data_IF_177116221296
#
_entry.id   IF_177116221296
#
_cell.length_a   1.000
_cell.length_b   1.000
_cell.length_c   1.000
_cell.angle_alpha   90.00
_cell.angle_beta   90.00
_cell.angle_gamma   90.00
#
_symmetry.space_group_name_H-M   'P 1'
#
loop_
_entity.id
_entity.type
_entity.pdbx_description
1 polymer ?
#
# COMPACT_ATOMS: atom_id res chain seq x y z
N UNK A 1 -1.37 -11.06 -10.35
CA UNK A 1 -1.29 -10.27 -9.35
C UNK A 1 -1.19 -8.82 -9.64
N UNK A 2 -1.77 -8.20 -9.38
CA UNK A 2 -2.64 -6.99 -9.61
C UNK A 2 -1.89 -6.35 -8.33
N UNK A 3 -1.25 -5.08 -8.27
CA UNK A 3 -0.83 -4.06 -6.91
C UNK A 3 -2.13 -3.00 -6.92
N UNK A 4 -2.75 -3.26 -5.23
CA UNK A 4 -3.54 -2.09 -4.44
C UNK A 4 -3.30 -1.02 -4.15
N UNK A 5 -3.15 -0.12 -4.90
CA UNK A 5 -2.61 1.06 -3.54
C UNK A 5 -4.34 1.63 -2.86
N UNK A 6 -4.07 1.36 -1.86
CA UNK A 6 -5.10 2.05 -0.71
C UNK A 6 -4.47 3.55 -0.12
N UNK A 7 -5.39 4.90 -0.46
CA UNK A 7 -5.02 6.03 -0.26
C UNK A 7 -6.14 6.93 0.56
N UNK A 8 -6.06 7.96 1.07
CA UNK A 8 -7.33 9.15 1.24
C UNK A 8 -7.75 9.80 0.17
N UNK A 9 -8.57 10.35 -0.26
CA UNK A 9 -8.90 11.22 -1.40
C UNK A 9 -8.12 12.24 -1.62
N UNK A 10 -7.43 12.66 -0.70
CA UNK A 10 -6.46 14.04 -0.59
C UNK A 10 -5.06 13.31 -1.03
N UNK A 11 -4.92 12.22 -1.01
CA UNK A 11 -3.22 11.57 -1.05
C UNK A 11 -3.57 11.17 -2.71
N UNK A 12 -4.49 11.56 -3.56
CA UNK A 12 -4.60 10.88 -4.75
C UNK A 12 -3.66 10.94 -5.88
N UNK A 13 -3.12 12.43 -5.78
CA UNK A 13 -1.42 12.95 -6.49
C UNK A 13 -0.60 12.19 -6.35
N UNK A 14 -0.45 11.69 -4.80
CA UNK A 14 0.27 10.78 -4.24
C UNK A 14 0.71 9.25 -4.98
N UNK A 15 -0.76 8.64 -5.15
CA UNK A 15 -1.27 7.33 -5.58
C UNK A 15 -1.23 7.16 -7.12
N UNK A 16 -1.61 8.72 -7.84
CA UNK A 16 -1.39 8.21 -9.00
C UNK A 16 -0.17 8.36 -9.66
N UNK A 17 0.81 9.17 -8.95
CA UNK A 17 2.07 9.52 -9.23
C UNK A 17 3.03 8.13 -9.13
N UNK A 18 2.46 7.35 -8.27
CA UNK A 18 2.84 5.72 -7.87
C UNK A 18 2.45 4.87 -8.60
N UNK A 19 1.04 5.05 -9.17
CA UNK A 19 0.76 4.29 -10.07
C UNK A 19 1.59 4.32 -11.37
N UNK A 20 1.39 5.61 -11.95
CA UNK A 20 2.78 5.79 -13.52
C UNK A 20 4.15 5.20 -13.17
N UNK A 21 4.26 5.18 -12.11
CA UNK A 21 5.67 4.49 -11.71
C UNK A 21 6.19 2.80 -11.77
N UNK A 22 4.78 2.78 -11.26
CA UNK A 22 4.87 0.97 -11.08
C UNK A 22 4.05 0.66 -12.60
N UNK A 23 3.40 1.29 -13.40
CA UNK A 23 2.82 0.34 -14.49
C UNK A 23 4.28 0.49 -15.50
N UNK A 24 5.08 1.94 -15.52
CA UNK A 24 5.99 1.88 -16.39
C UNK A 24 6.98 0.74 -16.21
N UNK A 25 6.83 0.23 -15.36
CA UNK A 25 7.62 -1.27 -14.86
C UNK A 25 6.82 -2.66 -14.70
N UNK A 26 5.68 -2.59 -15.57
CA UNK A 26 4.84 -3.69 -15.99
C UNK A 26 4.12 -4.40 -14.88
N UNK A 27 4.00 -3.25 -13.84
CA UNK A 27 2.90 -4.03 -12.89
C UNK A 27 1.45 -3.27 -13.29
N UNK A 28 0.44 -3.98 -13.02
CA UNK A 28 -1.10 -4.05 -12.54
C UNK A 28 -1.31 -3.25 -11.61
N UNK A 29 -1.83 -1.81 -11.20
CA UNK A 29 -2.43 -1.29 -10.27
C UNK A 29 -3.79 -0.86 -10.73
N UNK A 30 -4.25 -1.11 -9.20
CA UNK A 30 -5.52 -0.24 -8.65
C UNK A 30 -5.62 0.57 -7.84
N UNK A 31 -6.63 1.98 -7.52
CA UNK A 31 -5.98 2.21 -6.79
C UNK A 31 -7.24 2.51 -5.99
N UNK A 32 -7.30 2.50 -4.80
CA UNK A 32 -8.80 2.08 -3.90
C UNK A 32 -8.66 2.97 -2.61
N UNK A 33 -9.42 3.98 -2.28
CA UNK A 33 -10.20 4.92 -1.50
C UNK A 33 -10.71 4.73 -0.63
N UNK A 34 -11.18 3.33 -0.38
CA UNK A 34 -12.32 2.76 0.41
C UNK A 34 -13.64 3.49 0.78
N UNK A 35 -14.31 4.27 -0.02
CA UNK A 35 -15.02 4.58 -0.40
C UNK A 35 -16.44 3.68 -1.03
N UNK A 36 -16.05 2.59 -1.93
CA UNK A 36 -17.01 1.73 -2.18
C UNK A 36 -16.58 0.57 -1.87
N UNK A 37 -15.72 0.55 -0.69
CA UNK A 37 -15.29 -0.63 -0.34
C UNK A 37 -13.94 -1.19 -0.56
N UNK A 38 -13.31 -1.92 -0.30
CA UNK A 38 -11.48 -2.76 -1.04
C UNK A 38 -12.40 -3.64 -1.64
N UNK A 39 -11.18 -4.17 -2.40
CA UNK A 39 -11.58 -5.47 -3.46
C UNK A 39 -10.96 -6.30 -2.73
N UNK A 40 -11.67 -8.07 -2.97
CA UNK A 40 -10.71 -8.73 -2.57
C UNK A 40 -9.67 -9.11 -3.32
N UNK A 41 -8.31 -9.53 -2.58
CA UNK A 41 -7.16 -9.83 -2.97
C UNK A 41 -6.56 -11.24 -2.77
N UNK A 42 -6.09 -11.11 -3.83
CA UNK A 42 -5.65 -13.24 -3.85
C UNK A 42 -4.70 -13.07 -3.53
N UNK A 43 -4.27 -13.94 -3.11
CA UNK A 43 -2.88 -14.54 -2.44
C UNK A 43 -1.28 -14.12 -3.06
N UNK A 44 -1.49 -13.91 -5.00
CA UNK A 44 -0.87 -13.40 -5.64
C UNK A 44 -0.49 -11.74 -5.55
N UNK A 45 -1.86 -11.32 -4.69
CA UNK A 45 -1.64 -9.50 -5.14
C UNK A 45 -0.80 -9.13 -3.56
N UNK A 46 -0.68 -7.54 -4.20
CA UNK A 46 0.01 -6.84 -3.35
C UNK A 46 -0.91 -5.62 -2.73
N UNK A 47 -0.89 -5.27 -1.36
CA UNK A 47 -1.30 -4.18 -1.42
C UNK A 47 -0.26 -3.08 -0.76
N UNK A 48 -0.09 -2.14 -1.19
CA UNK A 48 0.54 -0.58 -1.03
C UNK A 48 -0.52 0.61 0.00
N UNK A 49 -0.62 0.40 1.18
CA UNK A 49 -1.38 1.28 2.06
C UNK A 49 -0.15 2.63 2.26
N UNK A 50 -1.11 3.62 1.88
CA UNK A 50 -0.85 5.05 1.69
C UNK A 50 -1.04 5.38 2.62
N UNK A 51 -0.56 5.82 3.96
CA UNK A 51 -0.39 6.10 5.49
C UNK A 51 -0.04 7.87 5.62
N UNK A 52 -1.27 8.42 5.81
CA UNK A 52 -0.53 9.94 5.86
C UNK A 52 -1.70 10.68 7.01
N UNK A 53 -1.81 11.93 7.53
CA UNK A 53 -2.93 12.63 8.11
C UNK A 53 -4.12 12.06 7.96
N UNK A 54 -4.72 12.03 6.65
CA UNK A 54 -5.82 12.44 5.82
C UNK A 54 -6.26 10.93 5.37
N UNK A 55 -5.29 9.72 5.36
CA UNK A 55 -5.83 8.51 5.67
C UNK A 55 -6.13 8.29 7.41
N UNK A 56 -5.75 8.69 8.51
CA UNK A 56 -5.76 8.76 9.69
C UNK A 56 -7.40 9.46 10.00
N UNK A 57 -7.29 10.45 9.11
CA UNK A 57 -8.70 10.85 9.69
C UNK A 57 -9.97 11.19 8.64
N UNK A 58 -9.56 9.98 7.65
CA UNK A 58 -10.47 9.54 6.46
C UNK A 58 -11.64 8.97 7.27
N UNK A 59 -13.03 8.88 7.14
CA UNK A 59 -14.58 8.67 6.85
C UNK A 59 -14.12 7.12 6.93
N UNK A 60 -13.35 6.63 6.39
CA UNK A 60 -13.26 5.43 5.95
C UNK A 60 -11.76 4.41 6.86
N UNK A 61 -11.11 5.25 7.68
CA UNK A 61 -10.35 4.69 8.40
C UNK A 61 -10.17 3.23 8.40
N UNK A 62 -11.24 2.95 9.26
CA UNK A 62 -11.63 1.88 9.90
C UNK A 62 -11.22 0.52 8.54
N UNK A 63 -11.90 0.83 7.81
CA UNK A 63 -11.33 -0.39 6.36
C UNK A 63 -10.21 -0.14 6.22
N UNK A 64 -9.53 1.19 6.19
CA UNK A 64 -8.03 1.05 5.47
C UNK A 64 -6.63 0.34 6.88
N UNK A 65 -7.45 0.58 8.01
CA UNK A 65 -6.74 -0.34 9.27
C UNK A 65 -6.93 -1.92 8.92
N UNK A 66 -8.37 -2.37 8.84
CA UNK A 66 -9.01 -3.64 8.47
C UNK A 66 -7.95 -4.48 7.35
N UNK A 67 -7.91 -3.33 6.10
CA UNK A 67 -6.81 -3.76 4.75
C UNK A 67 -5.54 -4.22 5.13
N UNK A 68 -5.23 -3.18 6.16
CA UNK A 68 -3.59 -3.13 6.20
C UNK A 68 -3.63 -4.64 7.01
N UNK A 69 -3.63 -4.59 8.11
CA UNK A 69 -3.98 -5.84 8.98
C UNK A 69 -3.79 -6.81 7.97
N UNK A 70 -4.60 -6.96 7.75
CA UNK A 70 -5.11 -8.19 6.33
C UNK A 70 -3.64 -8.72 5.63
N UNK A 71 -3.09 -7.45 5.18
CA UNK A 71 -2.53 -7.67 3.85
C UNK A 71 -1.12 -8.03 4.85
N UNK A 72 -0.78 -7.60 5.93
CA UNK A 72 0.27 -7.53 6.75
C UNK A 72 0.17 -9.23 7.08
N UNK A 73 -0.55 -9.55 7.85
CA UNK A 73 -0.87 -11.17 8.36
C UNK A 73 -0.48 -12.03 6.86
N UNK A 74 -0.91 -11.35 5.88
CA UNK A 74 -0.67 -12.77 4.55
C UNK A 74 0.53 -12.55 3.79
N UNK A 75 1.43 -11.61 4.48
CA UNK A 75 2.71 -11.07 3.66
C UNK A 75 2.69 -10.19 2.86
N UNK A 76 1.37 -9.73 2.08
CA UNK A 76 1.08 -8.94 1.23
C UNK A 76 1.54 -7.49 0.94
N UNK A 77 1.66 -7.17 2.54
CA UNK A 77 1.75 -5.60 2.77
C UNK A 77 3.13 -4.66 2.25
N UNK A 78 2.70 -3.69 1.47
CA UNK A 78 3.65 -2.53 1.30
C UNK A 78 3.22 -0.96 2.21
N UNK A 79 3.80 -0.77 3.14
CA UNK A 79 3.39 0.24 3.86
C UNK A 79 4.13 1.77 3.73
N UNK A 80 3.61 2.65 3.50
CA UNK A 80 4.28 4.01 3.05
C UNK A 80 3.38 5.37 3.90
N UNK A 81 4.58 6.19 4.38
CA UNK A 81 4.42 7.28 5.16
C UNK A 81 4.44 8.51 4.46
N UNK A 82 3.60 8.91 3.93
CA UNK A 82 3.36 10.02 3.34
C UNK A 82 3.32 11.72 3.67
N UNK A 83 3.59 11.82 4.98
CA UNK A 83 4.22 12.50 6.08
C UNK A 83 4.14 11.71 7.38
N UNK A 84 4.37 13.21 8.26
CA UNK A 84 4.69 12.56 9.72
C UNK A 84 3.52 12.21 10.62
N UNK A 85 2.29 11.94 10.47
CA UNK A 85 1.27 11.59 10.98
C UNK A 85 1.56 10.74 11.82
N UNK A 86 1.18 10.37 12.68
CA UNK A 86 0.67 9.00 13.34
C UNK A 86 -0.04 7.93 13.06
N UNK A 87 0.77 6.75 12.76
CA UNK A 87 -0.06 5.34 12.41
C UNK A 87 -1.08 5.14 13.62
N UNK A 88 -2.32 4.51 13.79
CA UNK A 88 -2.54 4.11 14.41
C UNK A 88 -1.84 2.71 15.45
N UNK A 89 -2.73 2.60 16.59
CA UNK A 89 -2.19 1.66 17.92
C UNK A 89 -2.20 0.40 17.22
N UNK A 90 -1.39 -0.24 16.30
CA UNK A 90 -1.25 -1.50 15.97
C UNK A 90 -0.46 -1.41 14.86
N UNK A 91 -0.34 -0.21 14.28
CA UNK A 91 -0.15 -0.23 12.82
C UNK A 91 1.26 0.67 13.12
N UNK A 92 1.81 1.34 14.21
CA UNK A 92 3.17 1.64 14.68
C UNK A 92 4.44 0.97 14.26
N UNK A 93 4.28 -0.52 15.01
CA UNK A 93 5.82 -1.32 14.71
C UNK A 93 5.53 -1.70 13.20
N UNK A 94 4.88 -1.35 12.38
CA UNK A 94 4.78 -2.30 11.20
C UNK A 94 5.93 -1.65 10.19
N UNK A 95 7.14 -2.25 9.46
CA UNK A 95 7.97 -1.70 8.46
C UNK A 95 7.14 -0.66 7.39
N UNK A 96 7.89 0.16 7.95
CA UNK A 96 7.27 1.38 6.61
C UNK A 96 8.02 2.31 5.68
N UNK A 97 7.87 2.40 4.33
CA UNK A 97 9.03 2.97 3.82
C UNK A 97 8.59 4.45 3.96
N UNK A 98 9.60 5.49 4.34
CA UNK A 98 9.52 7.04 4.24
C UNK A 98 9.38 7.42 2.92
N UNK A 99 8.34 8.03 2.57
CA UNK A 99 7.74 8.84 1.36
C UNK A 99 7.57 10.40 1.92
N UNK A 100 7.76 10.83 3.27
CA UNK A 100 7.11 11.91 3.91
C UNK A 100 7.98 13.06 3.11
N UNK A 101 9.17 13.22 2.51
CA UNK A 101 9.57 14.35 1.97
C UNK A 101 9.27 14.17 0.14
N UNK A 102 9.04 14.98 -0.56
CA UNK A 102 8.94 15.20 -1.72
C UNK A 102 10.06 14.84 -2.58
N UNK A 103 11.11 15.40 -2.71
CA UNK A 103 12.26 15.10 -3.10
C UNK A 103 12.91 14.27 -3.16
N UNK A 104 12.29 13.44 -1.94
CA UNK A 104 13.14 11.86 -1.96
C UNK A 104 12.22 11.05 -2.99
N UNK A 105 11.20 11.02 -3.12
CA UNK A 105 9.66 10.08 -3.13
C UNK A 105 10.20 9.43 -4.48
N UNK A 106 11.38 9.70 -5.49
CA UNK A 106 11.54 8.29 -6.18
C UNK A 106 12.39 7.25 -5.91
N UNK A 107 13.20 7.78 -5.27
CA UNK A 107 13.82 6.49 -4.17
C UNK A 107 12.89 5.77 -3.39
N UNK A 108 11.77 6.51 -2.81
CA UNK A 108 10.49 4.98 -1.71
C UNK A 108 10.12 4.48 -2.99
N UNK A 109 9.75 5.21 -3.99
CA UNK A 109 8.74 4.03 -5.25
C UNK A 109 9.81 3.40 -5.64
N UNK A 110 10.80 3.60 -5.80
CA UNK A 110 12.07 2.69 -6.21
C UNK A 110 11.66 1.27 -5.20
N UNK A 111 11.86 1.70 -3.88
CA UNK A 111 11.99 0.65 -2.90
C UNK A 111 10.64 -0.61 -2.91
N UNK A 112 9.80 0.65 -3.24
CA UNK A 112 8.08 -0.39 -3.28
C UNK A 112 7.83 -1.10 -4.49
N UNK A 113 8.41 -0.47 -5.55
CA UNK A 113 8.49 -1.53 -7.03
C UNK A 113 9.20 -2.47 -6.34
N UNK A 114 10.59 -2.24 -6.07
CA UNK A 114 11.39 -3.59 -5.88
C UNK A 114 10.81 -4.58 -4.73
N UNK A 115 9.96 -3.87 -3.46
CA UNK A 115 9.45 -5.23 -3.12
C UNK A 115 7.83 -6.00 -3.70
N UNK A 116 7.47 -5.10 -4.14
CA UNK A 116 6.44 -5.45 -5.34
C UNK A 116 6.44 -6.61 -5.96
N UNK A 117 8.09 -6.15 -6.90
CA UNK A 117 8.45 -7.35 -7.73
C UNK A 117 9.06 -8.40 -7.68
N UNK A 118 9.79 -8.31 -5.84
CA UNK A 118 10.52 -9.90 -4.94
C UNK A 118 9.14 -10.69 -4.96
N UNK A 119 7.45 -9.73 -4.27
CA UNK A 119 6.32 -10.96 -3.98
C UNK A 119 6.26 -11.34 -4.81
N UNK A 120 6.32 -10.59 -6.85
CA UNK A 120 5.51 -11.34 -7.68
C UNK A 120 6.30 -13.24 -7.71
N UNK A 121 7.93 -13.13 -7.66
CA UNK A 121 8.20 -14.01 -7.83
C UNK A 121 8.36 -15.41 -6.91
N UNK A 122 8.00 -14.57 -5.65
CA UNK A 122 7.73 -15.58 -4.27
C UNK A 122 6.69 -16.69 -4.31
N UNK A 123 6.92 -18.04 -3.99
CA UNK A 123 6.25 -18.79 -5.06
C UNK A 123 5.01 -19.06 -3.47
N UNK A 124 3.83 -19.16 -4.15
CA UNK A 124 2.58 -19.04 -2.91
C UNK A 124 2.88 -20.20 -1.58
N UNK A 125 2.07 -19.58 -0.84
CA UNK A 125 2.28 -20.39 0.36
C UNK A 125 1.75 -21.46 0.23
N UNK A 126 2.12 -22.40 0.62
CA UNK A 126 2.03 -24.06 0.24
C UNK A 126 0.15 -24.34 0.70
N UNK A 127 -0.93 -24.88 0.64
CA UNK A 127 -1.96 -24.68 1.49
C UNK A 127 -1.83 -25.41 2.49
N UNK A 128 -2.56 -24.87 3.03
CA UNK A 128 -3.11 -25.60 4.61
C UNK A 128 -3.08 -26.82 4.90
N UNK A 129 -3.09 -27.62 5.66
CA UNK A 129 -2.94 -28.99 5.88
C UNK A 129 -4.93 -29.13 6.39
#
# INVERSE_FOLDING_TARGET
MTVFIAHAEADRPAAEALEKFLERRGLFVELETGERGFRPVQSSDTVVALWSKDTTFSPYRLLFEKRTMEAWADEQLVMIKLDHAFAPVGLRDLAAIDASLEQQRDIAWAAVARTAQDARVRPAPAPAP
#
